data_IF_336522781856
#
_entry.id   IF_336522781856
#
_cell.length_a   1.000
_cell.length_b   1.000
_cell.length_c   1.000
_cell.angle_alpha   90.00
_cell.angle_beta   90.00
_cell.angle_gamma   90.00
#
_symmetry.space_group_name_H-M   'P 1'
#
loop_
_entity.id
_entity.type
_entity.pdbx_description
1 polymer ?
#
# COMPACT_ATOMS: atom_id res chain seq x y z
N UNK A 1 -7.50 -53.22 6.70
CA UNK A 1 -7.27 -52.02 5.83
C UNK A 1 -8.44 -50.87 5.88
N UNK A 2 -7.88 -50.00 7.26
CA UNK A 2 -9.20 -49.06 7.35
C UNK A 2 -8.79 -47.77 5.88
N UNK A 3 -9.52 -47.50 5.37
CA UNK A 3 -9.27 -46.86 4.47
C UNK A 3 -8.82 -45.33 4.72
N UNK A 4 -7.86 -44.94 4.44
CA UNK A 4 -6.81 -43.82 4.25
C UNK A 4 -7.74 -42.59 3.82
N UNK A 5 -8.91 -42.26 3.45
CA UNK A 5 -9.69 -41.79 3.00
C UNK A 5 -10.09 -40.88 3.82
N UNK A 6 -10.12 -40.48 5.04
CA UNK A 6 -10.77 -39.94 6.01
C UNK A 6 -10.17 -38.90 6.96
N UNK A 7 -8.75 -39.15 6.83
CA UNK A 7 -7.79 -37.88 7.43
C UNK A 7 -7.89 -36.57 7.65
N UNK A 8 -8.77 -35.77 8.38
CA UNK A 8 -8.60 -34.95 8.21
C UNK A 8 -7.24 -33.78 8.71
N UNK A 9 -6.62 -33.14 7.90
CA UNK A 9 -5.24 -32.67 8.57
C UNK A 9 -5.63 -31.29 9.15
N UNK A 10 -5.53 -31.00 10.38
CA UNK A 10 -5.63 -29.57 11.39
C UNK A 10 -4.64 -28.59 11.18
N UNK A 11 -5.00 -27.54 10.57
CA UNK A 11 -3.70 -26.53 9.95
C UNK A 11 -4.20 -25.38 10.66
N UNK A 12 -2.78 -24.96 11.50
CA UNK A 12 -2.96 -23.31 11.83
C UNK A 12 -2.55 -22.24 11.35
N UNK A 13 -3.40 -21.40 10.94
CA UNK A 13 -2.77 -20.25 10.48
C UNK A 13 -2.20 -19.07 11.37
N UNK A 14 -1.11 -19.12 12.03
CA UNK A 14 -0.92 -17.81 12.86
C UNK A 14 -0.89 -16.79 12.30
N UNK A 15 -1.47 -15.78 11.67
CA UNK A 15 -0.85 -14.45 10.61
C UNK A 15 -2.09 -13.57 11.15
N UNK A 16 -1.02 -12.00 11.65
CA UNK A 16 -2.10 -11.52 12.44
C UNK A 16 -2.80 -10.72 10.86
N UNK A 17 -4.28 -10.31 11.74
CA UNK A 17 -5.01 -9.63 10.82
C UNK A 17 -5.12 -8.19 10.42
N UNK A 18 -3.34 -7.29 10.50
CA UNK A 18 -3.46 -6.01 11.01
C UNK A 18 -3.54 -4.90 9.66
N UNK A 19 -3.05 -5.89 8.67
CA UNK A 19 -2.92 -4.96 7.68
C UNK A 19 -2.91 -5.20 6.38
N UNK A 20 -2.85 -5.03 5.27
CA UNK A 20 -3.17 -5.57 3.51
C UNK A 20 -1.81 -7.08 3.25
N UNK A 21 -0.83 -6.61 3.51
CA UNK A 21 0.17 -7.77 3.39
C UNK A 21 -0.41 -9.15 4.19
N UNK A 22 -0.41 -9.06 5.12
CA UNK A 22 -1.30 -10.68 5.84
C UNK A 22 -2.14 -10.67 5.87
N UNK A 23 -3.47 -9.67 5.58
CA UNK A 23 -4.67 -10.23 4.96
C UNK A 23 -4.57 -10.96 3.81
N UNK A 24 -3.57 -10.30 2.60
CA UNK A 24 -3.42 -11.28 1.22
C UNK A 24 -2.89 -12.10 1.32
N UNK A 25 -1.56 -12.42 2.39
CA UNK A 25 -1.31 -13.81 2.50
C UNK A 25 -2.62 -15.17 3.15
N UNK A 26 -3.19 -14.87 4.38
CA UNK A 26 -4.44 -15.47 4.63
C UNK A 26 -5.39 -15.48 3.56
N UNK A 27 -5.71 -14.56 2.61
CA UNK A 27 -6.45 -14.91 1.50
C UNK A 27 -6.02 -15.67 0.81
N UNK A 28 -5.03 -15.84 0.34
CA UNK A 28 -4.38 -17.46 -0.60
C UNK A 28 -3.98 -18.58 0.42
N UNK A 29 -3.62 -18.71 1.60
CA UNK A 29 -3.90 -19.75 2.25
C UNK A 29 -5.55 -20.18 2.64
N UNK A 30 -6.34 -19.65 2.65
CA UNK A 30 -7.63 -20.29 2.54
C UNK A 30 -7.97 -20.16 0.96
N UNK A 31 -7.57 -19.60 0.06
CA UNK A 31 -7.89 -20.15 -1.24
C UNK A 31 -7.62 -21.73 -1.60
N UNK A 32 -6.18 -21.95 -1.12
CA UNK A 32 -5.70 -22.70 -0.89
C UNK A 32 -6.63 -24.27 -0.04
N UNK A 33 -6.65 -23.98 1.30
CA UNK A 33 -7.44 -24.88 2.01
C UNK A 33 -8.63 -25.22 1.35
N UNK A 34 -9.74 -24.23 0.24
CA UNK A 34 -10.70 -24.65 -0.10
C UNK A 34 -10.63 -25.31 -1.31
N UNK A 35 -9.48 -25.74 -1.93
CA UNK A 35 -9.50 -26.77 -2.94
C UNK A 35 -9.08 -28.31 -1.97
N UNK A 36 -8.91 -28.12 -1.19
CA UNK A 36 -8.42 -29.50 0.14
C UNK A 36 -10.07 -30.41 1.12
N UNK A 37 -10.75 -30.70 0.47
CA UNK A 37 -11.73 -31.64 1.42
C UNK A 37 -10.87 -32.14 2.60
N UNK A 38 -9.94 -32.16 2.84
CA UNK A 38 -9.35 -32.71 4.14
C UNK A 38 -8.69 -32.04 5.02
N UNK A 39 -8.75 -30.40 4.60
CA UNK A 39 -8.40 -29.42 5.50
C UNK A 39 -8.94 -29.26 6.40
N UNK A 40 -8.97 -28.93 7.83
CA UNK A 40 -9.40 -28.05 8.55
C UNK A 40 -8.88 -27.15 9.30
N UNK A 41 -9.03 -25.93 8.32
CA UNK A 41 -8.10 -24.76 9.02
C UNK A 41 -8.63 -23.55 9.59
N UNK A 42 -7.93 -23.28 10.85
CA UNK A 42 -8.01 -22.45 12.18
C UNK A 42 -6.88 -21.40 12.15
N UNK A 43 -7.52 -20.02 12.43
CA UNK A 43 -6.81 -18.77 12.94
C UNK A 43 -6.53 -18.87 13.78
N UNK A 44 -5.19 -18.61 14.55
CA UNK A 44 -4.81 -18.63 15.92
C UNK A 44 -4.76 -17.15 16.16
N UNK A 45 -5.69 -16.35 15.82
CA UNK A 45 -5.58 -14.57 16.95
C UNK A 45 -6.15 -14.28 17.64
N UNK A 46 -5.73 -15.62 18.65
CA UNK A 46 -5.89 -15.45 20.03
C UNK A 46 -4.61 -15.55 20.33
N UNK A 47 -4.29 -14.58 21.85
CA UNK A 47 -2.66 -14.95 22.52
C UNK A 47 -2.85 -16.39 23.33
N UNK A 48 -4.23 -17.14 23.44
CA UNK A 48 -4.45 -18.65 24.05
C UNK A 48 -3.98 -19.45 23.23
N UNK A 49 -4.54 -19.66 21.70
CA UNK A 49 -3.97 -20.37 20.56
C UNK A 49 -2.35 -21.10 20.91
N UNK A 50 -1.30 -20.77 21.07
CA UNK A 50 0.08 -21.01 21.52
C UNK A 50 -0.01 -22.22 22.82
N UNK A 51 -0.82 -21.71 24.01
CA UNK A 51 -0.98 -22.06 24.61
C UNK A 51 -1.46 -23.35 25.00
N UNK A 52 -3.15 -23.19 24.54
CA UNK A 52 -3.90 -24.40 24.10
C UNK A 52 -3.07 -25.66 22.96
N UNK A 53 -1.92 -24.95 22.41
CA UNK A 53 -1.26 -26.38 21.44
C UNK A 53 -0.32 -26.88 22.87
N UNK A 54 0.40 -25.41 23.33
CA UNK A 54 1.55 -26.55 24.38
C UNK A 54 1.02 -27.46 25.45
N UNK A 55 -0.53 -27.20 25.65
CA UNK A 55 -1.10 -28.10 26.98
C UNK A 55 -1.82 -29.08 26.26
N UNK A 56 -1.24 -29.59 25.03
CA UNK A 56 -1.85 -30.34 24.44
C UNK A 56 -3.96 -30.04 23.81
N UNK A 57 -4.38 -29.31 24.21
CA UNK A 57 -5.90 -29.24 24.03
C UNK A 57 -5.89 -29.19 22.37
N UNK A 58 -4.93 -28.38 21.45
CA UNK A 58 -5.00 -28.22 19.70
C UNK A 58 -3.22 -29.09 19.90
N UNK A 59 -3.92 -30.17 18.90
CA UNK A 59 -3.03 -30.63 17.91
C UNK A 59 -3.14 -30.74 16.41
N UNK A 60 -2.62 -29.40 16.35
CA UNK A 60 -2.29 -29.46 14.18
C UNK A 60 -1.69 -30.27 13.78
N UNK A 61 -1.59 -30.71 12.83
CA UNK A 61 -0.80 -31.44 11.75
C UNK A 61 0.27 -30.35 11.52
N UNK A 62 -0.23 -29.00 11.10
CA UNK A 62 0.64 -28.26 10.17
C UNK A 62 0.47 -26.56 11.15
N UNK A 63 1.82 -25.88 10.45
CA UNK A 63 1.51 -24.65 11.07
C UNK A 63 2.04 -23.77 10.13
N UNK A 64 1.17 -22.19 9.83
CA UNK A 64 1.95 -21.16 8.89
C UNK A 64 1.88 -20.19 10.11
N UNK A 65 3.28 -19.51 10.37
CA UNK A 65 3.02 -18.25 11.32
C UNK A 65 4.14 -17.20 10.78
N UNK A 66 4.04 -16.24 10.68
CA UNK A 66 4.02 -14.84 10.10
C UNK A 66 5.07 -14.34 11.28
N UNK A 67 4.77 -14.77 12.77
CA UNK A 67 5.23 -14.25 13.94
C UNK A 67 6.17 -15.19 14.69
N UNK A 68 6.92 -16.11 13.90
CA UNK A 68 8.06 -16.64 14.53
C UNK A 68 8.84 -16.75 15.61
N UNK A 69 9.80 -15.46 15.23
CA UNK A 69 10.28 -14.94 16.66
C UNK A 69 10.47 -15.35 18.07
N UNK A 70 8.95 -14.83 17.97
CA UNK A 70 8.03 -14.35 19.35
C UNK A 70 7.33 -15.34 19.76
N UNK A 71 7.04 -16.60 18.59
CA UNK A 71 5.97 -17.17 18.83
C UNK A 71 6.49 -18.35 19.99
N UNK A 72 5.51 -19.15 20.79
CA UNK A 72 5.41 -20.48 20.89
C UNK A 72 6.06 -21.50 20.32
N UNK A 73 5.42 -21.41 19.03
CA UNK A 73 5.52 -22.37 18.08
C UNK A 73 6.73 -22.96 17.60
N UNK A 74 7.71 -22.13 17.92
CA UNK A 74 9.28 -22.33 17.79
C UNK A 74 9.69 -23.37 19.24
N UNK A 75 8.79 -23.74 19.47
CA UNK A 75 8.46 -25.46 21.01
C UNK A 75 8.32 -26.49 19.67
N UNK A 76 7.30 -25.82 18.97
CA UNK A 76 6.73 -27.10 18.13
C UNK A 76 7.59 -27.46 16.85
N UNK A 77 8.37 -26.78 16.47
CA UNK A 77 9.78 -26.88 15.51
C UNK A 77 10.62 -28.32 16.20
N UNK A 78 10.94 -28.67 17.67
CA UNK A 78 11.18 -29.06 17.90
C UNK A 78 10.71 -30.61 18.36
N UNK A 79 9.79 -30.73 18.14
CA UNK A 79 8.82 -31.51 17.84
C UNK A 79 8.22 -32.45 16.44
N UNK A 80 9.38 -31.47 15.51
CA UNK A 80 9.31 -32.36 13.97
C UNK A 80 7.85 -32.09 13.50
N UNK A 81 6.94 -30.92 14.01
CA UNK A 81 5.37 -30.12 12.94
C UNK A 81 6.31 -29.78 12.13
N UNK A 82 5.46 -30.08 10.64
CA UNK A 82 5.38 -29.05 9.57
C UNK A 82 4.79 -27.81 9.84
N UNK A 83 6.37 -26.72 9.50
CA UNK A 83 5.84 -25.53 9.69
C UNK A 83 6.49 -24.67 8.74
N UNK A 84 5.54 -23.52 8.05
CA UNK A 84 5.77 -22.77 7.13
C UNK A 84 5.99 -21.36 8.01
N UNK A 85 7.52 -20.61 7.99
CA UNK A 85 7.77 -19.36 8.64
C UNK A 85 7.39 -18.35 7.58
N UNK A 86 6.47 -17.07 8.42
CA UNK A 86 6.13 -15.85 7.43
C UNK A 86 6.94 -14.77 7.02
N UNK A 87 8.26 -15.63 7.99
CA UNK A 87 9.87 -14.25 7.76
C UNK A 87 10.79 -15.22 8.18
N UNK A 88 12.34 -14.43 7.39
CA UNK A 88 12.97 -15.56 7.23
C UNK A 88 14.10 -15.38 8.89
N UNK A 89 14.52 -16.41 9.01
CA UNK A 89 15.07 -16.91 10.87
C UNK A 89 16.02 -17.89 10.34
N UNK A 90 17.23 -18.02 11.47
CA UNK A 90 18.22 -18.60 11.41
C UNK A 90 18.02 -19.85 11.11
N UNK A 91 16.41 -20.25 11.85
CA UNK A 91 16.51 -22.16 11.96
C UNK A 91 15.23 -22.88 11.12
N UNK A 92 15.33 -21.58 9.26
CA UNK A 92 15.22 -21.95 8.42
C UNK A 92 15.29 -23.80 7.55
N UNK A 93 16.46 -24.26 8.05
CA UNK A 93 16.64 -25.63 7.42
C UNK A 93 15.44 -26.51 7.93
N UNK A 94 15.28 -26.04 9.32
CA UNK A 94 13.94 -26.96 9.92
C UNK A 94 12.40 -26.60 9.84
N UNK A 95 12.42 -25.78 8.55
CA UNK A 95 10.83 -25.51 8.07
C UNK A 95 10.83 -26.28 7.13
N UNK A 96 9.30 -26.42 6.60
CA UNK A 96 8.82 -27.01 5.29
C UNK A 96 9.23 -25.70 4.21
N UNK A 97 8.83 -24.83 4.39
CA UNK A 97 9.16 -23.77 3.73
C UNK A 97 9.19 -22.11 4.48
N UNK A 98 10.00 -21.30 4.28
CA UNK A 98 9.44 -19.94 4.65
C UNK A 98 9.52 -19.04 3.27
N UNK A 99 8.61 -17.79 4.11
CA UNK A 99 8.40 -16.28 3.13
C UNK A 99 9.31 -15.38 3.23
N UNK A 100 9.21 -14.74 2.33
CA UNK A 100 9.89 -13.45 2.25
C UNK A 100 9.63 -12.52 1.22
N UNK A 101 9.84 -11.14 1.41
CA UNK A 101 9.62 -10.09 0.55
C UNK A 101 11.39 -9.83 -0.52
N UNK A 102 10.82 -9.64 -1.38
CA UNK A 102 11.84 -9.44 -2.45
C UNK A 102 11.89 -7.83 -2.65
N UNK A 103 12.38 -7.05 -1.60
CA UNK A 103 12.52 -5.68 -1.48
C UNK A 103 13.25 -5.28 -2.37
N UNK A 104 13.77 -5.74 -3.54
CA UNK A 104 15.16 -5.34 -5.02
C UNK A 104 13.75 -4.84 -5.52
N UNK A 105 12.79 -5.58 -5.77
CA UNK A 105 11.76 -5.53 -6.62
C UNK A 105 10.62 -4.22 -6.13
N UNK A 106 10.16 -4.20 -5.19
CA UNK A 106 9.75 -2.54 -4.26
C UNK A 106 10.57 -2.01 -4.32
N UNK A 107 11.59 -1.81 -4.24
CA UNK A 107 12.78 -0.59 -4.04
C UNK A 107 12.91 0.11 -5.39
N UNK A 108 12.95 -0.98 -6.61
CA UNK A 108 12.77 -0.78 -8.05
C UNK A 108 11.76 0.11 -8.35
N UNK A 109 10.43 -0.27 -8.45
CA UNK A 109 9.27 0.47 -8.50
C UNK A 109 9.00 1.26 -7.74
N UNK A 110 9.34 1.72 -6.51
CA UNK A 110 9.59 2.89 -5.74
C UNK A 110 10.48 3.66 -6.73
N UNK A 111 12.15 3.65 -6.60
CA UNK A 111 13.00 4.53 -7.25
C UNK A 111 12.65 4.79 -8.81
N UNK A 112 11.93 4.13 -9.68
CA UNK A 112 11.35 4.22 -10.66
C UNK A 112 10.48 5.17 -10.77
N UNK A 113 9.14 5.37 -9.92
CA UNK A 113 8.20 5.83 -9.92
C UNK A 113 8.72 7.52 -9.23
N UNK A 114 9.18 7.36 -8.49
CA UNK A 114 9.76 8.96 -7.72
C UNK A 114 10.81 9.34 -8.71
N UNK A 115 11.87 8.75 -9.27
CA UNK A 115 12.19 9.55 -10.73
C UNK A 115 11.56 9.87 -12.16
N UNK A 116 10.56 9.19 -12.29
CA UNK A 116 9.87 9.53 -13.51
C UNK A 116 9.11 10.60 -12.97
N UNK A 117 8.75 11.05 -11.95
CA UNK A 117 7.90 12.65 -11.40
C UNK A 117 8.60 13.36 -11.59
N UNK A 118 9.90 13.38 -11.76
CA UNK A 118 11.06 14.52 -11.67
C UNK A 118 11.69 14.85 -10.89
N UNK A 119 11.68 14.79 -9.56
CA UNK A 119 12.49 15.02 -8.49
C UNK A 119 13.65 14.57 -8.40
N UNK A 120 14.48 15.50 -7.93
CA UNK A 120 16.02 15.71 -7.54
C UNK A 120 16.84 15.09 -6.70
N UNK A 121 15.58 15.17 -5.32
CA UNK A 121 16.00 14.92 -3.90
C UNK A 121 15.11 13.61 -3.59
N UNK A 122 15.53 12.85 -3.10
CA UNK A 122 15.20 11.33 -2.82
C UNK A 122 15.74 11.27 -0.80
N UNK A 123 14.73 10.67 -0.62
CA UNK A 123 14.51 10.29 0.96
C UNK A 123 14.16 8.99 1.39
N UNK A 124 14.41 8.30 2.61
CA UNK A 124 13.86 6.88 2.37
C UNK A 124 13.46 7.34 4.37
N UNK A 125 12.48 6.86 4.59
CA UNK A 125 11.83 6.56 6.24
C UNK A 125 11.86 5.54 6.36
N UNK A 126 12.01 4.99 7.52
CA UNK A 126 11.77 3.70 8.28
C UNK A 126 11.80 3.07 9.37
N UNK A 127 11.33 2.30 10.05
CA UNK A 127 11.70 1.71 11.15
C UNK A 127 12.90 0.90 11.81
N UNK A 128 13.40 0.96 12.86
CA UNK A 128 14.10 -0.17 13.42
C UNK A 128 12.89 -1.56 13.70
N UNK A 129 13.66 -2.61 13.74
CA UNK A 129 13.02 -3.63 14.06
C UNK A 129 13.45 -5.18 14.51
N UNK A 130 12.93 -6.31 14.71
CA UNK A 130 13.04 -7.46 14.25
C UNK A 130 13.16 -8.18 13.28
N UNK A 131 12.22 -7.45 12.51
CA UNK A 131 11.88 -7.70 11.07
C UNK A 131 13.25 -7.08 9.66
N UNK A 132 13.75 -8.35 9.02
CA UNK A 132 15.03 -8.17 8.54
C UNK A 132 14.17 -6.78 7.41
N UNK A 133 13.17 -7.32 6.65
CA UNK A 133 12.63 -6.47 5.63
C UNK A 133 12.38 -5.41 5.83
N UNK A 134 12.73 -5.01 6.99
CA UNK A 134 12.87 -3.03 7.03
C UNK A 134 14.33 -2.58 6.42
N UNK A 135 15.42 -3.07 6.94
CA UNK A 135 16.85 -2.91 6.60
C UNK A 135 16.89 -3.49 5.17
N UNK A 136 16.56 -4.05 4.79
CA UNK A 136 16.66 -5.26 3.31
C UNK A 136 15.81 -3.77 2.23
N UNK A 137 14.94 -3.34 2.40
CA UNK A 137 13.76 -2.38 1.81
C UNK A 137 14.57 -1.17 1.59
N UNK A 138 15.28 -0.39 3.25
CA UNK A 138 16.43 0.72 3.03
C UNK A 138 17.52 0.21 2.24
N UNK A 139 18.20 -0.48 2.23
CA UNK A 139 19.42 -0.85 1.81
C UNK A 139 18.68 -0.96 -0.01
N UNK A 140 18.16 -1.42 0.09
CA UNK A 140 17.68 -2.32 -1.50
C UNK A 140 17.22 -0.71 -2.54
N UNK A 141 16.39 0.36 -1.65
CA UNK A 141 16.30 1.47 -2.32
C UNK A 141 17.69 2.45 -2.61
N UNK A 142 18.52 2.76 -1.16
CA UNK A 142 19.49 3.25 -1.19
C UNK A 142 20.18 2.79 -2.55
N UNK A 143 20.37 1.49 -2.71
CA UNK A 143 21.27 1.14 -4.06
C UNK A 143 20.64 1.49 -5.17
N UNK A 144 19.32 1.17 -5.62
CA UNK A 144 18.84 1.67 -6.67
C UNK A 144 19.14 3.03 -6.86
N UNK A 145 18.71 3.69 -5.82
CA UNK A 145 18.43 5.55 -5.77
C UNK A 145 20.21 5.78 -6.59
N UNK A 146 21.39 5.21 -5.65
CA UNK A 146 23.21 5.43 -6.15
C UNK A 146 22.63 4.91 -7.61
N UNK A 147 22.57 3.69 -7.79
CA UNK A 147 22.72 3.40 -9.48
C UNK A 147 22.10 4.29 -10.36
N UNK A 148 21.37 5.43 -9.86
CA UNK A 148 20.61 6.20 -10.69
C UNK A 148 21.44 7.25 -9.79
N UNK A 149 22.44 7.84 -9.40
CA UNK A 149 23.29 8.89 -9.57
C UNK A 149 22.80 9.53 -8.32
N UNK A 150 22.21 9.13 -7.40
CA UNK A 150 21.39 10.12 -6.13
C UNK A 150 22.19 9.36 -4.94
N UNK A 151 22.13 10.06 -4.16
CA UNK A 151 22.20 9.46 -2.22
C UNK A 151 20.90 9.68 -1.24
N UNK A 152 19.91 8.95 -1.30
CA UNK A 152 18.86 9.68 -0.60
C UNK A 152 19.12 9.88 1.08
N UNK A 153 18.81 10.52 1.29
CA UNK A 153 18.37 11.23 2.53
C UNK A 153 17.79 10.26 3.28
N UNK A 154 18.33 9.75 4.97
CA UNK A 154 17.70 8.68 5.47
C UNK A 154 17.47 8.86 6.82
N UNK A 155 15.70 9.01 7.02
CA UNK A 155 15.05 8.46 8.96
C UNK A 155 15.20 7.37 9.06
N UNK A 156 15.61 7.32 10.43
CA UNK A 156 15.16 5.77 10.95
C UNK A 156 14.18 5.90 11.94
N UNK A 157 13.10 5.55 12.21
CA UNK A 157 12.63 5.71 13.52
C UNK A 157 13.13 4.75 14.58
N UNK A 158 13.34 4.69 15.62
CA UNK A 158 13.55 4.05 17.09
C UNK A 158 12.72 3.11 17.26
N UNK A 159 13.10 2.14 17.96
CA UNK A 159 12.05 1.42 18.93
C UNK A 159 10.54 2.18 19.14
N UNK A 160 9.63 1.48 19.51
CA UNK A 160 8.36 2.04 19.61
C UNK A 160 8.29 3.08 20.99
N UNK A 161 8.31 3.92 21.21
CA UNK A 161 8.41 5.01 22.47
C UNK A 161 7.57 4.26 23.27
N UNK A 162 8.21 4.33 24.60
CA UNK A 162 7.25 3.55 26.05
C UNK A 162 6.62 5.02 26.91
N UNK A 163 6.58 5.90 26.60
CA UNK A 163 6.15 7.47 27.03
C UNK A 163 5.88 8.32 25.93
N UNK A 164 5.01 8.96 26.28
CA UNK A 164 4.35 10.14 25.71
C UNK A 164 5.59 11.27 25.17
N UNK A 165 6.50 11.18 26.30
CA UNK A 165 7.50 12.27 26.24
C UNK A 165 8.41 11.66 25.04
N UNK A 166 8.85 10.53 24.86
CA UNK A 166 9.97 9.78 23.48
C UNK A 166 9.12 10.07 22.62
N UNK A 167 7.45 9.76 22.51
CA UNK A 167 6.73 10.15 21.08
C UNK A 167 6.65 11.40 20.91
N UNK A 168 6.64 12.48 21.98
CA UNK A 168 6.83 13.83 21.46
C UNK A 168 8.46 14.39 20.90
N UNK A 169 9.22 13.59 21.52
CA UNK A 169 11.02 13.71 21.01
C UNK A 169 10.84 13.04 19.43
N UNK A 170 10.52 12.54 19.55
CA UNK A 170 10.79 11.14 17.89
C UNK A 170 9.76 12.29 16.72
N UNK A 171 8.87 12.83 17.11
CA UNK A 171 8.06 13.41 16.37
C UNK A 171 8.27 14.91 15.97
N UNK A 172 8.86 15.09 17.10
CA UNK A 172 10.02 16.58 16.92
C UNK A 172 11.25 16.65 15.89
N UNK A 173 11.86 15.16 16.14
CA UNK A 173 12.76 14.53 15.11
C UNK A 173 12.55 14.72 13.71
N UNK A 174 12.12 13.77 13.53
CA UNK A 174 11.21 13.71 12.25
C UNK A 174 10.52 14.96 11.35
N UNK A 175 10.46 15.78 12.15
CA UNK A 175 9.49 17.34 11.53
C UNK A 175 10.81 18.40 11.35
N UNK A 176 11.91 18.43 12.19
CA UNK A 176 13.15 19.67 12.50
C UNK A 176 13.93 18.42 10.96
N UNK A 177 13.73 17.01 10.51
CA UNK A 177 14.27 16.04 9.51
C UNK A 177 13.62 16.84 8.25
N UNK A 178 11.99 16.45 8.54
CA UNK A 178 11.91 16.79 7.44
C UNK A 178 11.86 18.17 6.33
N UNK A 179 12.17 19.23 7.53
CA UNK A 179 11.83 20.64 7.03
C UNK A 179 13.60 20.97 6.39
N UNK A 180 14.33 20.01 6.93
CA UNK A 180 15.88 20.47 6.30
C UNK A 180 15.95 19.84 5.04
N UNK A 181 15.62 18.58 5.07
CA UNK A 181 14.81 17.92 3.44
C UNK A 181 15.23 19.54 2.19
N UNK A 182 16.10 19.03 1.40
CA UNK A 182 16.03 19.98 0.24
C UNK A 182 14.45 19.55 -0.56
N UNK A 183 14.24 20.82 -1.31
CA UNK A 183 12.58 20.66 -1.92
C UNK A 183 12.66 21.19 -3.46
N UNK A 184 11.71 20.21 -3.90
CA UNK A 184 10.80 19.08 -3.70
C UNK A 184 11.30 17.77 -3.26
N UNK A 185 11.04 17.27 -2.71
CA UNK A 185 12.00 15.68 -2.37
C UNK A 185 10.65 14.47 -2.48
N UNK A 186 11.28 13.67 -3.08
CA UNK A 186 10.28 11.78 -3.17
C UNK A 186 11.18 11.21 -2.08
N UNK A 187 9.66 11.25 -1.05
CA UNK A 187 9.95 10.05 0.02
C UNK A 187 9.58 9.06 0.04
N UNK A 188 10.07 7.63 0.33
CA UNK A 188 9.92 6.37 0.43
C UNK A 188 9.74 6.51 1.84
N UNK A 189 8.63 5.39 2.30
CA UNK A 189 8.17 5.01 3.23
C UNK A 189 7.97 3.45 3.49
N UNK A 190 8.87 2.60 4.93
CA UNK A 190 8.92 1.57 4.66
C UNK A 190 7.54 0.83 4.26
N UNK A 191 6.35 0.88 4.74
CA UNK A 191 4.76 1.03 4.52
C UNK A 191 4.22 1.76 4.78
N UNK A 192 2.89 1.45 4.21
CA UNK A 192 1.27 2.53 4.50
C UNK A 192 1.66 3.04 5.85
N UNK A 193 1.39 2.59 6.47
CA UNK A 193 1.09 2.87 8.03
C UNK A 193 2.13 4.05 8.25
N UNK A 194 3.21 3.39 7.91
CA UNK A 194 4.41 4.99 8.25
C UNK A 194 4.43 6.07 7.41
N UNK A 195 4.16 6.09 5.74
CA UNK A 195 3.42 6.75 5.29
C UNK A 195 2.56 8.02 5.65
N UNK A 196 1.37 7.30 6.43
CA UNK A 196 0.31 8.14 6.98
C UNK A 196 1.04 8.81 7.77
N UNK A 197 1.75 8.87 8.78
CA UNK A 197 2.36 9.56 10.17
C UNK A 197 3.77 10.15 9.52
N UNK A 198 3.54 10.17 7.96
CA UNK A 198 4.93 11.20 7.32
C UNK A 198 3.58 11.81 7.01
N UNK A 199 2.76 12.07 6.22
CA UNK A 199 2.08 12.91 5.79
C UNK A 199 1.44 13.80 6.79
N UNK A 200 1.39 12.99 7.57
CA UNK A 200 0.77 13.79 9.06
C UNK A 200 1.79 14.62 9.46
N UNK A 201 2.73 14.35 9.69
CA UNK A 201 4.31 15.18 9.93
C UNK A 201 4.74 16.28 9.42
N UNK A 202 4.72 16.23 8.28
CA UNK A 202 4.39 17.06 6.85
C UNK A 202 3.24 18.14 7.43
N UNK A 203 2.08 17.94 7.18
CA UNK A 203 1.07 18.84 7.64
C UNK A 203 1.58 19.52 8.89
N UNK A 204 1.87 19.12 9.64
CA UNK A 204 2.47 19.93 11.04
C UNK A 204 3.57 20.93 11.33
N UNK A 205 4.32 20.19 9.78
CA UNK A 205 5.71 20.67 9.39
C UNK A 205 5.62 21.96 8.87
N UNK A 206 3.79 22.37 8.16
CA UNK A 206 3.86 23.18 7.07
C UNK A 206 4.28 23.01 6.06
N UNK A 207 4.60 21.92 5.61
CA UNK A 207 5.25 21.12 4.62
C UNK A 207 4.28 20.88 3.42
N UNK A 208 3.88 21.24 1.98
CA UNK A 208 3.22 20.45 1.27
C UNK A 208 3.01 19.03 0.55
N UNK A 209 2.32 18.42 0.65
CA UNK A 209 2.44 17.02 0.24
C UNK A 209 1.19 16.86 -0.77
N UNK A 210 1.89 16.53 -2.32
CA UNK A 210 3.43 16.37 -2.62
C UNK A 210 3.89 17.37 -2.95
N UNK A 211 3.72 18.77 -3.00
CA UNK A 211 4.70 19.72 -3.13
C UNK A 211 5.93 19.94 -2.91
N UNK A 212 5.98 19.89 -1.14
CA UNK A 212 7.57 20.20 -0.99
C UNK A 212 7.98 18.98 -0.69
N UNK A 213 7.27 17.81 -0.16
CA UNK A 213 7.12 16.24 -0.08
C UNK A 213 6.55 15.03 -0.64
N UNK A 214 6.74 14.80 -1.87
CA UNK A 214 6.08 13.51 -2.18
C UNK A 214 6.34 12.35 -1.52
N UNK A 215 5.39 11.32 -0.92
CA UNK A 215 5.20 10.31 0.03
C UNK A 215 4.88 9.09 -0.93
N UNK A 216 5.21 8.08 -1.02
CA UNK A 216 5.15 6.92 -1.89
C UNK A 216 5.21 6.22 -0.43
N UNK A 217 4.11 5.32 -0.15
CA UNK A 217 3.97 4.07 0.87
C UNK A 217 4.27 2.50 0.17
N UNK A 218 4.01 1.34 0.78
CA UNK A 218 4.02 0.09 0.34
C UNK A 218 3.21 -0.70 1.32
N UNK A 219 2.25 -1.92 0.23
CA UNK A 219 1.73 -2.25 0.77
C UNK A 219 0.36 -2.39 -0.21
N UNK A 220 -0.13 -0.76 -0.50
CA UNK A 220 -1.61 -0.79 -0.90
C UNK A 220 -2.69 -1.22 -0.35
N UNK A 221 -2.81 -0.92 0.87
CA UNK A 221 -3.95 -0.77 1.54
C UNK A 221 -5.02 0.33 1.44
N UNK A 222 -5.99 -0.51 0.65
CA UNK A 222 -7.10 0.57 0.40
C UNK A 222 -7.50 1.37 1.92
N UNK A 223 -7.65 0.73 2.78
CA UNK A 223 -8.14 2.07 4.10
C UNK A 223 -7.21 2.65 4.44
N UNK A 224 -5.63 2.49 4.39
CA UNK A 224 -5.17 3.03 4.60
C UNK A 224 -4.93 4.56 3.58
N UNK A 225 -4.70 4.11 2.18
CA UNK A 225 -4.34 4.76 0.87
C UNK A 225 -5.76 5.59 0.84
N UNK A 226 -6.69 5.31 1.15
CA UNK A 226 -7.94 6.32 0.42
C UNK A 226 -8.02 7.25 1.53
N UNK A 227 -8.02 6.86 3.09
CA UNK A 227 -8.41 7.79 4.15
C UNK A 227 -7.11 8.91 4.43
N UNK A 228 -5.74 8.65 3.66
CA UNK A 228 -4.59 9.65 3.69
C UNK A 228 -5.54 11.28 3.22
N UNK A 229 -5.09 12.38 3.45
CA UNK A 229 -5.41 13.27 2.94
C UNK A 229 -4.23 14.46 2.85
N UNK A 230 -3.40 14.36 1.48
CA UNK A 230 -3.70 13.57 0.28
C UNK A 230 -3.68 12.06 0.23
N UNK A 231 -4.77 11.23 -0.78
CA UNK A 231 -4.69 9.98 -0.84
C UNK A 231 -3.49 9.69 -1.31
N UNK A 232 -3.13 8.28 -0.60
CA UNK A 232 -1.35 7.50 -0.76
C UNK A 232 -1.39 6.89 -1.32
N UNK A 233 -0.48 7.33 -2.64
CA UNK A 233 0.22 6.51 -3.25
C UNK A 233 1.03 5.33 -2.80
N UNK A 234 1.15 3.83 -3.15
CA UNK A 234 1.65 2.85 -2.44
C UNK A 234 2.29 1.73 -3.72
N UNK A 235 3.30 0.96 -3.42
CA UNK A 235 3.71 -0.24 -4.03
C UNK A 235 2.85 -1.53 -3.63
N UNK A 236 2.15 -1.97 -4.76
CA UNK A 236 1.13 -3.08 -4.35
C UNK A 236 2.21 -3.96 -4.57
N UNK A 237 1.93 -5.46 -3.42
CA UNK A 237 2.60 -6.74 -3.58
C UNK A 237 1.50 -7.66 -3.63
N UNK A 238 2.29 -8.76 -4.42
CA UNK A 238 1.67 -9.93 -4.75
C UNK A 238 1.29 -11.31 -3.75
N UNK A 239 1.24 -10.66 -2.28
CA UNK A 239 1.23 -11.25 -1.07
C UNK A 239 0.12 -12.68 -1.66
N UNK A 240 -0.58 -12.77 -2.11
CA UNK A 240 -1.89 -13.67 -1.94
C UNK A 240 -1.19 -15.03 -2.84
N UNK A 241 -0.50 -15.03 -3.64
CA UNK A 241 -0.10 -15.82 -4.33
C UNK A 241 0.99 -16.29 -3.60
N UNK A 242 2.08 -15.71 -2.90
CA UNK A 242 2.33 -16.54 -1.45
C UNK A 242 1.88 -17.65 -0.76
N UNK A 243 0.51 -16.75 -0.46
CA UNK A 243 -0.21 -17.46 0.49
C UNK A 243 -0.37 -18.76 0.52
N UNK A 244 -1.14 -18.79 -0.96
CA UNK A 244 -1.20 -20.13 -1.83
C UNK A 244 -0.56 -21.05 -1.64
N UNK A 245 1.35 -20.66 -1.88
CA UNK A 245 2.18 -21.57 -2.22
C UNK A 245 2.77 -21.98 -0.76
N UNK A 246 2.18 -21.11 -0.03
CA UNK A 246 2.91 -21.18 1.11
C UNK A 246 2.30 -22.62 2.06
N UNK A 247 0.86 -22.76 1.41
CA UNK A 247 -0.08 -23.43 2.15
C UNK A 247 0.12 -25.07 1.11
N UNK A 248 -0.01 -24.89 0.13
CA UNK A 248 0.67 -26.08 -1.01
C UNK A 248 1.83 -26.70 -0.49
N UNK A 249 3.40 -25.46 -0.01
CA UNK A 249 4.35 -26.32 0.83
C UNK A 249 4.14 -27.40 2.14
N UNK A 250 3.11 -26.92 2.79
CA UNK A 250 2.63 -27.30 4.21
C UNK A 250 2.39 -28.31 3.62
N UNK A 251 1.41 -28.36 2.98
CA UNK A 251 0.16 -29.39 2.55
C UNK A 251 1.37 -30.69 2.19
N UNK A 252 2.37 -30.51 1.25
CA UNK A 252 3.19 -31.50 1.11
C UNK A 252 3.91 -31.90 2.27
N UNK A 253 4.48 -30.75 2.92
CA UNK A 253 5.12 -31.42 4.47
C UNK A 253 5.04 -32.46 4.93
N UNK A 254 3.26 -31.79 5.32
CA UNK A 254 2.42 -32.73 6.42
C UNK A 254 2.29 -34.06 5.73
N UNK A 255 2.09 -34.35 4.33
CA UNK A 255 2.16 -35.27 3.43
C UNK A 255 3.44 -36.31 3.29
N UNK A 256 4.58 -35.62 3.87
CA UNK A 256 6.08 -36.41 3.44
C UNK A 256 6.17 -36.41 1.83
N UNK A 257 5.80 -35.43 1.09
CA UNK A 257 6.14 -35.16 -0.18
C UNK A 257 7.13 -34.52 0.19
N UNK A 258 8.30 -33.88 -0.89
CA UNK A 258 8.98 -33.16 -1.03
C UNK A 258 8.48 -32.21 -1.48
N UNK A 259 8.96 -30.83 -0.86
CA UNK A 259 8.26 -29.86 -0.98
C UNK A 259 9.21 -28.79 -2.07
N UNK A 260 8.86 -28.56 -3.26
CA UNK A 260 9.61 -27.59 -4.32
C UNK A 260 9.72 -26.41 -4.36
N UNK A 261 9.65 -25.88 -3.51
CA UNK A 261 9.98 -24.46 -3.29
C UNK A 261 9.76 -24.15 -1.91
N UNK A 262 10.86 -23.80 -1.43
CA UNK A 262 11.38 -23.54 0.30
C UNK A 262 11.91 -22.63 0.46
N UNK A 263 11.86 -21.35 -0.57
CA UNK A 263 11.79 -19.88 -0.62
C UNK A 263 10.78 -19.52 -0.98
N UNK A 264 9.97 -19.07 -0.70
CA UNK A 264 8.43 -18.97 -1.41
C UNK A 264 8.77 -16.65 -1.63
N UNK A 265 8.80 -16.39 -2.13
CA UNK A 265 8.89 -15.15 -2.57
C UNK A 265 7.74 -13.97 -2.86
N UNK A 266 7.26 -13.08 -2.37
CA UNK A 266 6.97 -12.41 -2.89
C UNK A 266 6.96 -10.86 -3.42
N UNK A 267 6.79 -10.16 -4.00
CA UNK A 267 7.48 -8.67 -3.67
C UNK A 267 6.68 -7.56 -4.63
N UNK A 268 7.10 -6.66 -5.16
CA UNK A 268 6.81 -5.28 -6.17
C UNK A 268 5.65 -5.76 -7.03
N UNK A 269 4.38 -5.65 -7.78
CA UNK A 269 4.36 -5.61 -8.57
C UNK A 269 3.66 -4.34 -9.46
N UNK A 270 3.38 -3.38 -9.11
CA UNK A 270 3.44 -1.96 -9.45
C UNK A 270 2.96 -0.96 -8.19
N UNK A 271 3.22 0.18 -8.74
CA UNK A 271 3.06 1.29 -7.82
C UNK A 271 1.37 1.85 -8.35
N UNK A 272 0.45 1.68 -7.43
CA UNK A 272 -0.68 2.49 -7.57
C UNK A 272 -0.83 4.03 -7.19
N UNK A 273 -0.54 5.09 -8.29
CA UNK A 273 -0.11 6.13 -8.05
C UNK A 273 -1.54 6.98 -7.39
N UNK A 274 -1.59 7.64 -6.29
CA UNK A 274 -2.39 8.43 -5.63
C UNK A 274 -1.94 9.81 -6.04
N UNK A 275 -2.39 11.32 -5.11
CA UNK A 275 -1.93 12.28 -4.82
C UNK A 275 -0.69 12.29 -4.06
N UNK A 276 -0.98 11.49 -3.22
CA UNK A 276 0.27 12.16 -2.50
C UNK A 276 2.08 11.87 -3.07
N UNK A 277 1.95 11.25 -4.24
CA UNK A 277 3.08 11.35 -4.88
C UNK A 277 2.46 11.89 -6.85
N UNK A 278 1.75 12.97 -6.45
CA UNK A 278 1.25 13.93 -8.00
C UNK A 278 2.27 14.85 -8.65
N UNK A 279 2.38 14.39 -10.08
CA UNK A 279 3.28 15.39 -10.52
C UNK A 279 3.36 17.09 -10.45
N UNK A 280 4.14 17.18 -9.60
CA UNK A 280 4.17 18.91 -9.44
C UNK A 280 5.35 19.33 -10.51
N UNK A 281 5.48 19.76 -11.86
CA UNK A 281 6.77 20.66 -12.43
C UNK A 281 6.29 21.89 -12.05
N UNK A 282 7.09 22.32 -11.20
CA UNK A 282 6.73 23.82 -11.36
C UNK A 282 6.92 24.58 -9.98
N UNK A 283 8.06 25.65 -10.17
CA UNK A 283 8.50 26.08 -8.79
C UNK A 283 8.04 26.96 -7.77
N UNK A 284 6.62 27.36 -8.33
CA UNK A 284 5.79 28.17 -7.61
C UNK A 284 4.63 27.84 -7.30
N UNK A 285 4.20 26.03 -7.41
CA UNK A 285 3.12 25.72 -6.77
C UNK A 285 1.82 26.06 -7.54
N UNK A 286 1.68 26.70 -8.31
CA UNK A 286 0.82 27.31 -9.26
C UNK A 286 -0.20 26.22 -9.17
N UNK A 287 0.33 25.21 -10.11
CA UNK A 287 -0.64 24.10 -10.51
C UNK A 287 -0.86 23.06 -9.65
N UNK A 288 -0.54 23.15 -8.29
CA UNK A 288 -0.66 22.23 -7.04
C UNK A 288 -2.02 23.24 -6.71
N UNK A 289 -2.09 24.46 -6.41
CA UNK A 289 -3.07 25.15 -6.06
C UNK A 289 -4.09 25.19 -6.58
N UNK A 290 -4.21 25.34 -8.57
CA UNK A 290 -4.63 25.10 -9.26
C UNK A 290 -5.74 23.56 -8.96
N UNK A 291 -5.24 22.66 -9.02
CA UNK A 291 -5.65 21.33 -8.54
C UNK A 291 -6.19 21.13 -7.41
N UNK A 292 -5.73 21.33 -6.17
CA UNK A 292 -6.37 21.82 -5.35
C UNK A 292 -7.73 22.52 -5.32
N UNK A 293 -7.87 23.87 -5.81
CA UNK A 293 -9.35 24.32 -6.46
C UNK A 293 -10.05 23.50 -7.22
N UNK A 294 -9.67 23.17 -8.21
CA UNK A 294 -10.31 21.84 -8.87
C UNK A 294 -11.11 20.85 -8.35
N UNK A 295 -10.15 20.06 -7.08
CA UNK A 295 -11.41 19.31 -6.48
C UNK A 295 -12.16 19.50 -5.24
N UNK A 296 -11.83 20.96 -4.47
CA UNK A 296 -12.83 21.36 -4.19
C UNK A 296 -14.21 21.94 -4.92
N UNK A 297 -14.00 22.00 -6.25
CA UNK A 297 -14.98 22.36 -6.66
C UNK A 297 -15.62 21.67 -8.08
N UNK A 298 -15.31 21.08 -7.25
CA UNK A 298 -15.79 19.59 -8.46
C UNK A 298 -17.41 19.59 -8.57
N UNK A 299 -18.23 19.98 -7.41
CA UNK A 299 -19.46 20.06 -7.64
C UNK A 299 -20.04 21.38 -7.53
N UNK A 300 -19.13 22.46 -8.09
CA UNK A 300 -19.97 23.81 -8.58
C UNK A 300 -19.79 24.70 -9.66
N UNK A 301 -19.38 25.57 -9.78
CA UNK A 301 -19.15 26.33 -11.79
C UNK A 301 -17.73 26.83 -10.94
N UNK A 302 -16.74 26.07 -10.80
CA UNK A 302 -15.71 26.31 -10.95
C UNK A 302 -14.98 27.21 -12.13
N UNK A 303 -15.13 28.15 -12.67
CA UNK A 303 -14.25 29.08 -13.90
C UNK A 303 -12.67 28.74 -14.02
N UNK A 304 -12.01 28.52 -15.16
CA UNK A 304 -10.52 29.05 -15.58
C UNK A 304 -10.24 30.17 -14.80
N UNK A 305 -11.32 31.44 -14.95
CA UNK A 305 -10.87 32.79 -14.95
C UNK A 305 -11.11 32.90 -13.09
N UNK A 306 -11.76 32.20 -12.30
CA UNK A 306 -11.99 32.56 -11.22
C UNK A 306 -10.51 31.99 -10.56
N UNK A 307 -10.29 30.87 -11.24
CA UNK A 307 -9.18 30.20 -10.43
C UNK A 307 -8.13 31.11 -10.84
N UNK A 308 -7.77 31.31 -11.75
CA UNK A 308 -6.41 32.73 -12.45
C UNK A 308 -7.06 33.80 -11.54
N UNK A 309 -7.99 34.42 -11.20
CA UNK A 309 -7.98 35.59 -10.23
C UNK A 309 -7.96 34.85 -8.60
N UNK A 310 -8.22 33.76 -7.98
CA UNK A 310 -7.87 33.02 -6.72
C UNK A 310 -6.08 33.05 -6.85
N UNK A 311 -6.03 32.92 -7.88
CA UNK A 311 -4.24 32.65 -7.80
C UNK A 311 -3.02 33.31 -7.95
N UNK A 312 -3.89 34.72 -8.24
CA UNK A 312 -3.51 36.04 -8.77
C UNK A 312 -2.41 36.02 -9.73
N UNK A 313 -2.71 35.66 -10.47
CA UNK A 313 -2.14 35.36 -11.81
C UNK A 313 -3.18 35.58 -12.96
N UNK A 314 -2.74 35.79 -14.81
CA UNK A 314 -3.62 35.48 -15.71
C UNK A 314 -3.93 34.58 -15.78
N UNK A 315 -5.21 34.25 -16.53
CA UNK A 315 -5.79 33.34 -16.99
C UNK A 315 -4.81 32.13 -18.16
N UNK A 316 -4.11 33.40 -19.14
CA UNK A 316 -2.84 33.05 -20.51
C UNK A 316 -2.14 32.17 -19.15
N UNK A 317 -1.61 33.01 -18.18
CA UNK A 317 -0.64 32.25 -17.74
C UNK A 317 -0.51 31.34 -16.73
N UNK A 318 -2.08 30.93 -16.20
CA UNK A 318 -2.62 29.78 -15.60
C UNK A 318 -2.54 28.75 -16.37
N UNK A 319 -3.03 28.98 -17.86
CA UNK A 319 -3.89 27.64 -19.10
C UNK A 319 -2.18 27.56 -19.49
N UNK A 320 -1.24 28.42 -19.52
CA UNK A 320 -0.07 27.95 -20.29
C UNK A 320 1.00 26.64 -19.47
N UNK A 321 1.17 27.22 -17.97
CA UNK A 321 2.10 26.64 -17.17
C UNK A 321 1.21 25.56 -17.28
N UNK A 322 0.06 25.26 -16.37
CA UNK A 322 -1.08 23.90 -16.62
C UNK A 322 -0.58 22.87 -17.45
N UNK A 323 -0.92 22.99 -18.95
CA UNK A 323 -0.73 22.57 -19.64
C UNK A 323 0.88 22.24 -20.16
N UNK A 324 1.82 23.14 -19.25
CA UNK A 324 3.23 22.90 -19.53
C UNK A 324 3.69 21.88 -18.69
N UNK A 325 2.92 21.60 -17.46
CA UNK A 325 3.43 21.17 -16.36
C UNK A 325 2.38 19.71 -16.53
N UNK A 326 1.23 19.66 -17.04
CA UNK A 326 0.50 18.56 -16.50
C UNK A 326 0.22 17.76 -17.93
N UNK A 327 1.38 18.17 -19.08
CA UNK A 327 0.69 17.40 -20.30
C UNK A 327 -0.89 17.93 -21.20
N UNK A 328 -1.90 18.67 -20.22
CA UNK A 328 -3.33 18.21 -20.36
C UNK A 328 -3.70 19.77 -20.14
N UNK A 329 -4.83 20.55 -21.12
CA UNK A 329 -5.47 21.82 -20.61
C UNK A 329 -6.43 21.26 -19.10
N UNK A 330 -6.30 22.85 -18.53
CA UNK A 330 -6.76 22.94 -17.59
C UNK A 330 -8.38 22.33 -17.45
N UNK A 331 -8.66 22.71 -18.37
CA UNK A 331 -10.51 22.46 -18.49
C UNK A 331 -11.04 21.02 -18.91
N UNK A 332 -9.55 20.52 -19.57
CA UNK A 332 -9.72 18.92 -19.69
C UNK A 332 -9.62 18.30 -18.18
N UNK A 333 -8.57 18.75 -17.61
CA UNK A 333 -8.36 18.12 -16.30
C UNK A 333 -9.65 18.02 -15.48
N UNK A 334 -10.62 19.59 -15.40
CA UNK A 334 -11.47 19.86 -14.66
C UNK A 334 -12.51 18.52 -15.33
N UNK A 335 -12.46 18.56 -16.45
CA UNK A 335 -13.99 17.91 -16.92
C UNK A 335 -13.18 16.06 -15.93
N UNK A 336 -11.92 15.51 -16.67
CA UNK A 336 -11.57 14.77 -16.20
C UNK A 336 -12.23 14.17 -14.47
N UNK A 337 -11.98 14.84 -13.60
CA UNK A 337 -12.33 15.13 -12.42
C UNK A 337 -13.73 15.15 -11.94
N UNK A 338 -13.91 15.71 -12.97
CA UNK A 338 -16.05 15.74 -12.74
C UNK A 338 -16.73 14.06 -12.84
N UNK A 339 -15.95 13.56 -14.01
CA UNK A 339 -16.32 12.22 -14.70
C UNK A 339 -15.98 11.08 -13.55
N UNK A 340 -14.69 11.32 -12.79
CA UNK A 340 -14.04 10.39 -11.67
C UNK A 340 -15.05 10.27 -10.74
N UNK A 341 -15.45 11.35 -10.51
CA UNK A 341 -16.28 11.60 -9.21
C UNK A 341 -17.89 11.15 -9.19
N UNK A 342 -18.41 11.62 -11.29
CA UNK A 342 -19.46 10.61 -11.50
C UNK A 342 -19.49 9.25 -11.64
N UNK A 343 -18.31 8.63 -11.91
CA UNK A 343 -18.33 7.51 -11.62
C UNK A 343 -18.34 6.72 -9.89
N UNK A 344 -17.82 7.57 -9.02
CA UNK A 344 -18.44 7.09 -7.97
C UNK A 344 -19.37 7.14 -7.52
N UNK A 345 -19.54 8.33 -7.81
CA UNK A 345 -21.40 8.78 -7.30
C UNK A 345 -22.25 7.32 -8.32
N UNK A 346 -22.40 6.71 -8.96
CA UNK A 346 -22.84 5.70 -9.60
C UNK A 346 -22.70 4.64 -9.15
N UNK A 347 -21.06 4.27 -8.67
CA UNK A 347 -21.16 2.76 -8.21
C UNK A 347 -21.77 2.90 -6.81
N UNK A 348 -21.69 3.44 -6.04
CA UNK A 348 -22.16 4.17 -4.92
C UNK A 348 -22.86 4.84 -4.21
N UNK A 349 -24.17 5.13 -5.02
CA UNK A 349 -25.53 5.31 -4.78
C UNK A 349 -26.79 5.27 -5.47
N UNK A 350 -27.69 5.62 -5.58
CA UNK A 350 -28.81 5.39 -6.32
C UNK A 350 -29.38 6.38 -6.69
N UNK A 351 -28.30 7.41 -7.04
CA UNK A 351 -28.83 8.67 -7.21
C UNK A 351 -29.07 8.68 -8.80
N UNK A 352 -30.38 9.46 -9.33
CA UNK A 352 -30.31 9.43 -10.43
C UNK A 352 -29.39 10.41 -11.30
N UNK A 353 -29.45 10.27 -12.82
CA UNK A 353 -28.08 10.54 -13.25
C UNK A 353 -28.29 12.07 -13.29
N UNK A 354 -29.28 12.61 -13.29
CA UNK A 354 -29.49 14.10 -13.23
C UNK A 354 -28.58 14.84 -12.27
N UNK A 355 -29.05 14.20 -11.08
CA UNK A 355 -28.33 14.85 -9.88
C UNK A 355 -26.97 14.56 -9.25
N UNK A 356 -26.47 13.11 -10.16
CA UNK A 356 -25.53 12.97 -10.34
C UNK A 356 -24.44 14.07 -11.21
N UNK A 357 -25.14 14.77 -12.35
CA UNK A 357 -24.37 15.15 -13.33
C UNK A 357 -24.18 16.68 -12.60
N UNK A 358 -25.73 17.06 -11.73
CA UNK A 358 -25.62 18.39 -11.01
C UNK A 358 -24.72 18.41 -10.00
N UNK A 359 -24.68 17.46 -8.82
CA UNK A 359 -23.60 17.08 -8.30
C UNK A 359 -22.15 17.04 -8.48
N UNK A 360 -21.76 16.94 -10.25
CA UNK A 360 -19.85 16.92 -10.32
C UNK A 360 -20.55 17.94 -11.28
N UNK A 361 -21.11 18.92 -11.29
CA UNK A 361 -21.07 20.24 -11.95
C UNK A 361 -21.48 20.15 -13.35
N UNK A 362 -21.39 19.44 -14.25
CA UNK A 362 -21.76 18.76 -15.41
C UNK A 362 -23.34 19.26 -15.87
N UNK A 363 -23.38 20.26 -17.17
CA UNK A 363 -24.74 20.63 -17.41
C UNK A 363 -25.64 20.12 -17.51
N UNK A 364 -25.55 18.77 -17.97
CA UNK A 364 -26.71 17.57 -17.92
C UNK A 364 -26.44 16.17 -17.65
N UNK A 365 -27.28 15.30 -17.52
CA UNK A 365 -26.83 13.83 -17.81
C UNK A 365 -26.91 13.43 -19.01
N UNK A 366 -27.32 14.02 -20.38
CA UNK A 366 -26.83 14.07 -21.63
C UNK A 366 -25.73 14.42 -22.07
N UNK A 367 -25.27 15.23 -21.09
CA UNK A 367 -23.76 15.89 -21.21
C UNK A 367 -23.12 14.77 -21.00
N UNK A 368 -23.23 14.83 -19.46
CA UNK A 368 -22.52 13.74 -18.77
C UNK A 368 -22.07 12.49 -19.71
N UNK A 369 -23.39 11.46 -19.96
CA UNK A 369 -23.30 10.45 -20.90
C UNK A 369 -22.56 10.54 -22.21
N UNK A 370 -22.17 11.53 -22.95
CA UNK A 370 -21.80 12.05 -23.97
C UNK A 370 -19.86 12.06 -23.56
N UNK A 371 -19.56 12.62 -22.66
CA UNK A 371 -18.08 12.40 -22.29
C UNK A 371 -17.95 10.88 -21.57
N UNK A 372 -18.91 10.36 -20.82
CA UNK A 372 -18.76 9.07 -20.73
C UNK A 372 -18.22 8.33 -21.05
N UNK A 373 -19.26 8.07 -22.17
CA UNK A 373 -18.37 7.54 -23.67
C UNK A 373 -17.21 7.94 -24.17
N UNK A 374 -16.93 9.19 -24.47
CA UNK A 374 -15.82 9.30 -25.26
C UNK A 374 -14.17 8.94 -24.34
N UNK A 375 -14.63 8.98 -22.40
CA UNK A 375 -14.06 8.85 -21.89
C UNK A 375 -13.51 7.51 -21.47
N UNK A 376 -14.69 6.79 -20.96
CA UNK A 376 -14.30 5.23 -20.15
C UNK A 376 -14.96 4.37 -21.54
N UNK A 377 -15.52 4.38 -22.39
CA UNK A 377 -15.89 3.81 -23.71
C UNK A 377 -17.00 3.06 -23.88
N UNK A 378 -17.74 3.33 -22.35
CA UNK A 378 -18.97 2.76 -21.76
C UNK A 378 -19.71 4.24 -21.69
N UNK A 379 -21.02 3.75 -21.36
CA UNK A 379 -22.52 5.05 -21.09
C UNK A 379 -22.32 4.77 -19.09
N UNK A 380 -22.37 5.99 -18.36
CA UNK A 380 -22.57 5.73 -17.02
C UNK A 380 -23.38 4.67 -16.43
N UNK A 381 -25.02 4.09 -17.45
CA UNK A 381 -25.41 2.93 -16.80
C UNK A 381 -24.63 1.81 -16.84
N UNK A 382 -23.52 1.81 -17.58
CA UNK A 382 -22.47 0.97 -16.97
C UNK A 382 -21.97 0.70 -16.00
N UNK A 383 -21.88 1.46 -15.27
CA UNK A 383 -21.21 1.67 -13.76
C UNK A 383 -21.63 1.39 -13.19
N UNK A 384 -23.23 1.32 -12.62
CA UNK A 384 -24.09 1.27 -11.59
C UNK A 384 -24.10 0.10 -11.40
N UNK A 385 -23.92 -0.06 -10.08
CA UNK A 385 -23.80 -1.69 -9.07
C UNK A 385 -25.17 -2.20 -9.24
N UNK A 386 -25.50 -3.34 -9.72
CA UNK A 386 -26.97 -3.40 -9.86
C UNK A 386 -27.56 -3.89 -8.61
#
# INVERSE_FOLDING_TARGET
MKRETDRRYRVVADIPTLTNPTHGLLRGVIAYARTRRDWSLMLAQRRETPLRFESGAVAPDGVISYLLDTSPWLGAVRRRLPLVSGVPSPNSRRFAAEISCDNDSVARLAAEHLASRGFRHFAFAGGVGPHPWRSERREAFRREMRGRGFDPAVFTFGPAPGTAKESRAERARLEAWLRALPKPVGLFADCDLLALDLIDACRTAGLDVPGDVAVLGVDDDPLLCETASPTLSSVALDVEDAGFAAAAALDAAMRGKPVADRRIRFGGVRVRARESTARFVGRDGLVAKANALVREGIGGRISVAEMARTLGVSRRTLEARFKAETGVPIGESIIRARLEKARELLSGTALPHEEIADACGLSSASHMATLFRRRFGAPPSSFRAG
#
